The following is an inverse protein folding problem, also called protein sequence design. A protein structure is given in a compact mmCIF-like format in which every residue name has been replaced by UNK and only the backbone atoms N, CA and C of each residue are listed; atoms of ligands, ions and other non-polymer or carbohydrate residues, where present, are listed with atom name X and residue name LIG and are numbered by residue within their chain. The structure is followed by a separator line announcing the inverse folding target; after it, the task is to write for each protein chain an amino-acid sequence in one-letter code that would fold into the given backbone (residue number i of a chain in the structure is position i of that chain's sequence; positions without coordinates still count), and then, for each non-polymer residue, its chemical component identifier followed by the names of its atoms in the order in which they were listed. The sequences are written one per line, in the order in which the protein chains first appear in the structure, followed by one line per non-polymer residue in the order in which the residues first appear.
data_IF_800114964936
#
_entry.id   IF_800114964936
#
_cell.length_a   1.000
_cell.length_b   1.000
_cell.length_c   1.000
_cell.angle_alpha   90.00
_cell.angle_beta   90.00
_cell.angle_gamma   90.00
#
_symmetry.space_group_name_H-M   'P 1'
#
loop_
_entity.id
_entity.type
_entity.pdbx_description
1 polymer ?
#
# COMPACT_ATOMS: atom_id res chain seq x y z
N UNK A 1 -26.44 -19.29 -44.54
CA UNK A 1 -26.51 -19.82 -43.67
C UNK A 1 -24.84 -19.24 -42.84
N UNK A 2 -24.59 -18.70 -43.90
CA UNK A 2 -22.37 -18.37 -43.52
C UNK A 2 -22.53 -17.55 -42.34
N UNK A 3 -22.83 -16.42 -42.86
CA UNK A 3 -23.14 -15.21 -42.28
C UNK A 3 -22.95 -14.47 -40.79
N UNK A 4 -24.09 -15.83 -40.56
CA UNK A 4 -24.16 -15.52 -39.09
C UNK A 4 -23.68 -15.87 -38.18
N UNK A 5 -22.58 -17.43 -38.42
CA UNK A 5 -21.96 -18.22 -37.70
C UNK A 5 -20.75 -17.45 -37.16
N UNK A 6 -20.60 -16.24 -38.44
CA UNK A 6 -18.98 -15.93 -38.55
C UNK A 6 -19.32 -14.35 -38.03
N UNK A 7 -20.52 -13.86 -37.82
CA UNK A 7 -20.95 -12.74 -36.77
C UNK A 7 -21.09 -12.83 -35.10
N UNK A 8 -21.56 -14.26 -34.74
CA UNK A 8 -21.38 -14.68 -33.66
C UNK A 8 -20.14 -15.27 -33.04
N UNK A 9 -19.41 -15.87 -33.91
CA UNK A 9 -18.20 -15.79 -33.74
C UNK A 9 -17.23 -14.59 -33.07
N UNK A 10 -17.56 -13.30 -34.30
CA UNK A 10 -16.89 -12.23 -33.74
C UNK A 10 -17.32 -11.51 -32.45
N UNK A 11 -18.59 -11.36 -32.03
CA UNK A 11 -19.60 -11.38 -30.74
C UNK A 11 -19.16 -11.79 -29.67
N UNK A 12 -18.72 -13.32 -29.68
CA UNK A 12 -17.97 -13.80 -28.48
C UNK A 12 -17.07 -13.34 -28.24
N UNK A 13 -15.91 -12.81 -29.23
CA UNK A 13 -14.36 -12.82 -29.21
C UNK A 13 -14.54 -11.40 -28.42
N UNK A 14 -15.43 -10.51 -28.69
CA UNK A 14 -15.13 -9.00 -28.52
C UNK A 14 -15.79 -8.90 -26.53
N UNK A 15 -16.97 -9.75 -26.28
CA UNK A 15 -17.72 -10.35 -25.35
C UNK A 15 -16.30 -10.39 -23.97
N UNK A 16 -15.07 -11.46 -24.72
CA UNK A 16 -14.31 -12.42 -23.73
C UNK A 16 -13.47 -10.90 -23.46
N UNK A 17 -12.68 -9.31 -24.70
CA UNK A 17 -11.67 -9.28 -24.21
C UNK A 17 -12.91 -7.92 -23.19
N UNK A 18 -13.86 -7.64 -23.46
CA UNK A 18 -14.62 -6.56 -21.86
C UNK A 18 -14.73 -7.35 -21.03
N UNK A 19 -15.26 -8.62 -20.81
CA UNK A 19 -15.12 -9.44 -19.46
C UNK A 19 -13.07 -9.15 -18.99
N UNK A 20 -12.20 -9.21 -19.52
CA UNK A 20 -10.87 -9.02 -18.97
C UNK A 20 -10.84 -7.16 -18.87
N UNK A 21 -10.84 -6.47 -18.85
CA UNK A 21 -11.23 -5.11 -18.43
C UNK A 21 -11.77 -5.01 -17.47
N UNK A 22 -13.27 -5.36 -17.28
CA UNK A 22 -13.75 -5.14 -15.57
C UNK A 22 -12.94 -5.43 -14.54
N UNK A 23 -12.23 -7.05 -14.41
CA UNK A 23 -11.30 -7.33 -13.30
C UNK A 23 -9.96 -6.26 -13.02
N UNK A 24 -9.88 -5.92 -13.80
CA UNK A 24 -8.53 -4.70 -13.72
C UNK A 24 -9.66 -3.26 -12.62
N UNK A 25 -10.61 -3.08 -12.86
CA UNK A 25 -11.45 -1.90 -12.38
C UNK A 25 -11.44 -1.98 -10.62
N UNK A 26 -11.96 -3.35 -10.91
CA UNK A 26 -12.57 -4.08 -9.47
C UNK A 26 -11.15 -4.23 -8.60
N UNK A 27 -10.10 -4.48 -8.96
CA UNK A 27 -8.69 -4.48 -8.17
C UNK A 27 -8.51 -2.87 -7.87
N UNK A 28 -8.32 -2.15 -8.90
CA UNK A 28 -8.05 -0.54 -8.33
C UNK A 28 -8.81 0.05 -7.13
N UNK A 29 -10.27 -0.14 -7.64
CA UNK A 29 -11.08 0.13 -6.40
C UNK A 29 -11.08 -0.39 -5.17
N UNK A 30 -11.40 -1.48 -4.78
CA UNK A 30 -10.53 -2.26 -3.79
C UNK A 30 -9.34 -1.83 -3.08
N UNK A 31 -8.09 -1.47 -3.63
CA UNK A 31 -7.00 -0.66 -3.65
C UNK A 31 -6.97 0.49 -2.71
N UNK A 32 -7.60 1.43 -3.86
CA UNK A 32 -8.57 2.78 -2.96
C UNK A 32 -9.20 2.48 -1.70
N UNK A 33 -10.26 2.13 -1.76
CA UNK A 33 -10.97 1.19 -0.22
C UNK A 33 -10.02 1.45 0.43
N UNK A 34 -9.11 0.27 0.74
CA UNK A 34 -8.31 -0.10 1.20
C UNK A 34 -6.83 1.04 2.23
N UNK A 35 -6.94 2.05 1.12
CA UNK A 35 -6.05 3.11 1.53
C UNK A 35 -7.38 4.26 2.33
N UNK A 36 -8.45 4.34 1.92
CA UNK A 36 -9.03 5.38 2.63
C UNK A 36 -9.64 4.63 3.99
N UNK A 37 -9.67 2.86 4.33
CA UNK A 37 -9.68 2.69 5.42
C UNK A 37 -8.39 3.13 6.11
N UNK A 38 -7.42 2.93 5.97
CA UNK A 38 -6.16 3.11 6.81
C UNK A 38 -6.05 5.08 6.85
N UNK A 39 -6.01 4.98 6.49
CA UNK A 39 -6.68 7.01 6.35
C UNK A 39 -7.59 7.04 7.59
N UNK A 40 -8.95 7.11 7.60
CA UNK A 40 -9.45 6.78 8.20
C UNK A 40 -9.36 6.43 9.75
N UNK A 41 -8.34 4.85 9.87
CA UNK A 41 -7.41 4.61 10.80
C UNK A 41 -6.31 5.23 11.23
N UNK A 42 -5.94 6.19 10.79
CA UNK A 42 -4.58 7.32 11.45
C UNK A 42 -5.82 8.81 11.80
N UNK A 43 -6.81 8.64 11.37
CA UNK A 43 -7.76 9.78 11.92
C UNK A 43 -8.42 9.82 13.13
N UNK A 44 -8.93 8.38 13.26
CA UNK A 44 -9.11 7.80 14.55
C UNK A 44 -8.27 7.23 15.85
N UNK A 45 -7.24 7.57 15.41
CA UNK A 45 -5.66 7.35 16.15
C UNK A 45 -5.61 6.10 16.64
N UNK A 46 -6.39 5.04 15.65
CA UNK A 46 -5.93 3.67 15.86
C UNK A 46 -4.81 3.35 15.00
N UNK A 47 -3.49 3.62 15.46
CA UNK A 47 -2.58 3.42 14.75
C UNK A 47 -2.43 1.80 14.83
N UNK A 48 -2.21 1.38 15.55
CA UNK A 48 -2.31 -0.21 15.19
C UNK A 48 -3.15 -1.04 14.48
N UNK A 49 -3.78 -0.65 13.97
CA UNK A 49 -5.19 -1.33 13.21
C UNK A 49 -4.68 -0.53 11.51
N UNK A 50 -4.24 0.78 11.67
CA UNK A 50 -3.93 1.46 10.59
C UNK A 50 -2.41 0.77 9.84
N UNK A 51 -1.71 0.44 10.16
CA UNK A 51 -0.45 -0.32 9.97
C UNK A 51 -0.53 -1.48 10.13
N UNK A 52 -1.68 -2.36 10.61
CA UNK A 52 -1.56 -3.85 10.34
C UNK A 52 -2.35 -4.20 9.02
N UNK A 53 -3.14 -3.21 8.77
CA UNK A 53 -3.76 -3.28 7.32
C UNK A 53 -2.41 -2.51 6.44
N UNK A 54 -1.98 -1.66 6.75
CA UNK A 54 -0.15 -1.25 5.70
C UNK A 54 0.39 -2.20 5.28
N UNK A 55 0.39 -3.22 6.44
CA UNK A 55 1.41 -4.54 6.15
C UNK A 55 0.64 -5.53 5.38
N UNK A 56 -0.65 -5.27 5.40
CA UNK A 56 -1.47 -6.82 4.56
C UNK A 56 -1.27 -5.75 3.57
N UNK A 57 -1.68 -4.66 2.78
CA UNK A 57 -2.21 -4.21 1.27
C UNK A 57 -0.55 -4.19 1.18
N UNK A 58 0.37 -4.14 1.60
CA UNK A 58 1.92 -4.06 1.15
C UNK A 58 2.11 -4.76 -0.14
N UNK A 59 2.21 -6.72 -0.45
CA UNK A 59 2.03 -7.16 -1.31
C UNK A 59 1.67 -6.46 -2.48
N UNK A 60 0.34 -6.35 -2.22
CA UNK A 60 -0.28 -5.97 -3.47
C UNK A 60 -0.46 -4.52 -3.70
N UNK A 61 0.14 -3.64 -2.88
CA UNK A 61 0.63 -2.18 -3.25
C UNK A 61 1.89 -2.03 -3.46
N UNK A 62 2.69 -2.90 -3.58
CA UNK A 62 3.92 -2.50 -3.70
C UNK A 62 4.90 -1.59 -5.14
N UNK A 63 4.10 -1.63 -5.92
CA UNK A 63 4.54 -0.51 -7.33
C UNK A 63 3.06 0.72 -6.38
N UNK A 64 2.49 1.02 -6.20
CA UNK A 64 1.90 2.36 -5.71
C UNK A 64 2.52 2.84 -4.82
N UNK A 65 2.66 4.44 -5.69
CA UNK A 65 3.23 5.62 -5.45
C UNK A 65 3.05 6.17 -3.59
N UNK A 66 1.57 5.92 -3.03
CA UNK A 66 1.10 6.20 -2.36
C UNK A 66 1.70 5.51 -1.03
N UNK A 67 2.10 4.37 -1.11
CA UNK A 67 2.72 3.36 0.32
C UNK A 67 3.79 4.00 1.01
N UNK A 68 4.37 5.08 0.30
CA UNK A 68 5.88 5.61 0.50
C UNK A 68 5.64 6.54 2.05
N UNK A 69 4.22 7.13 1.34
CA UNK A 69 3.14 8.23 2.29
C UNK A 69 2.59 8.14 3.27
N UNK A 70 2.18 7.11 3.24
CA UNK A 70 1.39 6.39 4.45
C UNK A 70 1.81 5.96 5.38
N UNK A 71 3.25 5.05 4.52
CA UNK A 71 4.38 4.56 6.12
C UNK A 71 4.62 5.63 6.67
N UNK A 72 5.06 7.00 6.01
CA UNK A 72 5.50 8.43 6.88
C UNK A 72 4.47 9.27 7.63
N UNK A 73 3.28 9.00 6.98
CA UNK A 73 2.03 9.64 8.24
C UNK A 73 1.93 8.88 9.28
N UNK A 74 2.16 7.28 9.08
CA UNK A 74 1.87 6.57 10.45
C UNK A 74 3.01 6.80 11.15
N UNK A 75 4.65 6.46 10.80
CA UNK A 75 5.70 6.87 11.63
C UNK A 75 5.71 8.59 12.17
N UNK A 76 5.31 9.35 11.47
CA UNK A 76 5.01 10.59 12.44
C UNK A 76 3.65 10.48 13.42
N UNK A 77 2.67 9.91 13.25
CA UNK A 77 1.77 9.86 14.15
C UNK A 77 2.16 9.08 15.37
N UNK A 78 3.29 8.12 15.15
CA UNK A 78 3.57 6.88 16.53
C UNK A 78 4.00 8.11 17.36
N UNK A 79 5.24 8.93 16.42
CA UNK A 79 6.59 9.71 16.84
C UNK A 79 5.61 10.94 17.58
N UNK A 80 4.61 11.18 17.76
CA UNK A 80 3.76 12.28 18.04
C UNK A 80 3.43 11.42 19.11
N UNK A 81 2.29 10.17 19.40
CA UNK A 81 2.33 9.51 20.77
C UNK A 81 3.70 9.20 21.71
N UNK A 82 4.22 9.35 21.17
CA UNK A 82 6.40 8.54 21.90
C UNK A 82 5.75 9.90 22.78
N UNK A 83 6.09 11.32 21.77
CA UNK A 83 6.64 12.71 22.83
C UNK A 83 5.60 12.31 23.47
N UNK A 84 4.15 12.47 23.43
CA UNK A 84 3.12 12.78 24.44
C UNK A 84 3.08 11.73 25.81
N UNK A 85 3.71 10.43 25.26
CA UNK A 85 4.11 9.34 26.24
C UNK A 85 5.46 9.86 27.29
N UNK A 86 6.27 10.36 27.00
CA UNK A 86 7.58 10.83 27.11
C UNK A 86 6.80 12.18 28.04
N UNK A 87 6.36 12.73 27.69
CA UNK A 87 5.51 14.05 28.31
C UNK A 87 5.30 13.52 29.69
N UNK A 88 3.95 12.55 29.60
CA UNK A 88 3.42 11.57 30.60
C UNK A 88 4.71 11.03 31.64
N UNK A 89 5.83 10.61 31.62
CA UNK A 89 6.61 9.84 32.25
C UNK A 89 6.54 8.55 32.09
N UNK A 90 5.63 8.07 30.69
CA UNK A 90 5.35 6.87 30.46
C UNK A 90 6.08 6.27 29.12
N UNK A 91 7.76 5.68 29.56
CA UNK A 91 8.40 5.51 29.63
C UNK A 91 8.59 4.27 28.32
N UNK A 92 7.82 3.37 28.51
CA UNK A 92 7.43 2.17 28.11
C UNK A 92 6.83 2.74 26.66
N UNK A 93 5.56 2.97 27.01
CA UNK A 93 4.73 3.00 26.13
C UNK A 93 5.35 3.99 25.02
N UNK A 94 6.05 5.54 25.84
CA UNK A 94 7.46 6.45 24.58
C UNK A 94 7.94 5.10 23.47
N UNK A 95 8.80 4.35 24.29
CA UNK A 95 10.01 3.54 23.47
C UNK A 95 8.97 2.29 22.52
N UNK A 96 7.91 1.90 23.09
CA UNK A 96 7.61 1.10 22.29
C UNK A 96 6.96 1.86 20.60
N UNK A 97 5.91 3.17 21.01
CA UNK A 97 5.40 4.06 19.70
C UNK A 97 6.76 4.58 19.11
N UNK A 98 8.01 5.03 19.71
CA UNK A 98 8.80 5.57 18.55
C UNK A 98 9.75 4.45 17.87
N UNK A 99 9.90 3.33 18.44
CA UNK A 99 10.23 1.60 17.83
C UNK A 99 9.35 1.24 17.01
N UNK A 100 8.32 1.98 17.15
CA UNK A 100 7.14 1.20 15.55
C UNK A 100 7.65 2.32 15.03
N UNK A 101 7.25 3.40 15.16
CA UNK A 101 7.86 4.53 14.04
C UNK A 101 9.21 4.29 13.53
N UNK A 102 9.97 4.06 13.70
CA UNK A 102 11.45 3.70 13.30
C UNK A 102 11.27 2.75 12.38
N UNK A 103 10.52 1.82 13.26
CA UNK A 103 10.22 0.55 11.74
C UNK A 103 9.35 0.49 10.46
N UNK A 104 8.63 1.83 10.96
CA UNK A 104 7.67 2.08 9.33
C UNK A 104 8.90 2.74 8.23
N UNK A 105 10.26 3.72 9.01
CA UNK A 105 11.00 4.01 8.09
C UNK A 105 12.13 3.13 8.10
N UNK A 106 11.98 2.23 7.39
CA UNK A 106 12.89 1.13 6.96
C UNK A 106 13.83 2.40 5.94
N UNK A 107 14.90 3.03 5.87
CA UNK A 107 16.19 3.69 5.37
C UNK A 107 15.72 4.62 4.04
N UNK A 108 15.81 5.83 4.08
CA UNK A 108 16.02 6.64 3.05
C UNK A 108 15.68 6.26 1.86
N UNK A 109 14.98 6.46 1.17
CA UNK A 109 15.04 6.44 -0.83
C UNK A 109 16.19 6.75 -1.41
N UNK A 110 17.84 7.15 -0.65
CA UNK A 110 18.76 7.45 -1.50
C UNK A 110 19.32 6.05 -1.35
N UNK A 111 19.20 5.00 -1.07
CA UNK A 111 19.85 3.64 -1.23
C UNK A 111 18.77 2.47 -1.90
N UNK A 112 17.57 2.45 -1.74
CA UNK A 112 17.03 1.28 -2.37
C UNK A 112 17.26 1.11 -3.53
N UNK A 113 16.70 2.44 -4.63
CA UNK A 113 16.81 2.15 -6.01
C UNK A 113 18.22 1.97 -6.62
N UNK A 114 19.00 2.52 -5.97
CA UNK A 114 20.67 2.78 -6.68
C UNK A 114 21.01 0.93 -6.34
N UNK A 115 20.65 0.19 -5.07
CA UNK A 115 21.17 -0.76 -4.69
C UNK A 115 20.13 -1.32 -5.62
N UNK A 116 19.25 -1.28 -5.82
CA UNK A 116 18.26 -2.36 -6.86
C UNK A 116 19.09 -2.41 -8.10
N UNK A 117 18.62 -1.33 -8.08
CA UNK A 117 19.17 -1.23 -9.91
C UNK A 117 20.79 -1.98 -10.48
N UNK A 118 21.77 -1.73 -9.36
CA UNK A 118 23.08 -1.79 -9.43
C UNK A 118 22.99 -3.85 -9.33
N UNK A 119 22.18 -3.90 -8.37
CA UNK A 119 22.02 -5.74 -8.05
C UNK A 119 21.98 -6.28 -9.43
N UNK A 120 20.72 -5.80 -10.18
CA UNK A 120 19.84 -6.36 -11.31
C UNK A 120 20.88 -5.89 -12.48
N UNK A 121 21.88 -5.12 -12.76
CA UNK A 121 23.12 -4.60 -13.46
C UNK A 121 24.24 -6.10 -13.06
N UNK A 122 24.95 -6.38 -12.26
CA UNK A 122 25.08 -6.72 -11.61
C UNK A 122 24.94 -8.52 -12.10
N UNK A 123 23.77 -8.61 -12.32
CA UNK A 123 23.29 -10.29 -13.47
C UNK A 123 23.36 -10.03 -14.13
N UNK A 124 23.89 -9.28 -15.12
CA UNK A 124 23.85 -9.18 -16.58
C UNK A 124 25.43 -9.51 -16.86
#
# INVERSE_FOLDING_TARGET
MKSFAFRSAVISLVLCILAACQSTQSSTDALAQAFAQIEQNIAEDRLDNARDQLAALEPRARQDERLPQFRRQLADAYMLQGREALQRGDLNAAAKALSQARSLLPDAPALSNDVRQTLEQARQ
#
